data_IF_987951388164
#
_entry.id   IF_987951388164
#
_cell.length_a   1.000
_cell.length_b   1.000
_cell.length_c   1.000
_cell.angle_alpha   90.00
_cell.angle_beta   90.00
_cell.angle_gamma   90.00
#
_symmetry.space_group_name_H-M   'P 1'
#
loop_
_entity.id
_entity.type
_entity.pdbx_description
1 polymer ?
#
# COMPACT_ATOMS: atom_id res chain seq x y z
N UNK A 1 31.75 60.88 15.59
CA UNK A 1 32.29 59.57 16.05
C UNK A 1 31.16 58.56 15.95
N UNK A 2 31.60 57.92 15.07
CA UNK A 2 30.88 56.66 14.56
C UNK A 2 31.16 55.40 15.45
N UNK A 3 29.93 54.61 16.17
CA UNK A 3 29.69 53.76 16.94
C UNK A 3 29.64 52.61 16.30
N UNK A 4 30.55 51.52 15.45
CA UNK A 4 29.82 50.59 15.28
C UNK A 4 29.50 49.69 16.52
N UNK A 5 28.59 49.16 15.99
CA UNK A 5 27.65 48.12 17.11
C UNK A 5 28.25 46.75 16.18
N UNK A 6 28.69 46.01 16.53
CA UNK A 6 28.85 44.80 15.89
C UNK A 6 27.80 43.56 15.91
N UNK A 7 27.55 43.21 15.08
CA UNK A 7 26.16 41.98 14.86
C UNK A 7 27.21 40.80 15.11
N UNK A 8 27.05 40.50 15.90
CA UNK A 8 27.39 39.06 16.61
C UNK A 8 26.82 38.14 16.06
N UNK A 9 26.93 37.49 14.50
CA UNK A 9 26.15 36.77 14.29
C UNK A 9 26.89 35.09 14.96
N UNK A 10 25.81 34.70 16.13
CA UNK A 10 25.88 33.64 16.32
C UNK A 10 24.92 32.57 15.75
N UNK A 11 25.97 32.17 14.46
CA UNK A 11 25.69 30.95 14.15
C UNK A 11 25.94 29.67 14.87
N UNK A 12 25.00 29.25 15.35
CA UNK A 12 25.01 27.71 15.88
C UNK A 12 23.86 27.20 15.58
N UNK A 13 23.78 26.15 14.82
CA UNK A 13 23.06 25.26 14.93
C UNK A 13 23.01 24.55 16.48
N UNK A 14 22.13 24.75 16.87
CA UNK A 14 21.74 24.70 18.36
C UNK A 14 21.63 22.58 18.11
N UNK A 15 22.15 21.94 19.04
CA UNK A 15 22.23 20.67 18.78
C UNK A 15 21.15 19.94 19.27
N UNK A 16 20.70 19.23 18.38
CA UNK A 16 19.37 18.41 17.54
C UNK A 16 18.92 18.17 19.41
N UNK A 17 17.63 18.08 20.03
CA UNK A 17 17.51 17.39 21.11
C UNK A 17 17.29 16.30 21.31
N UNK A 18 16.48 14.87 21.94
CA UNK A 18 16.05 14.14 21.64
C UNK A 18 15.84 13.85 20.29
N UNK A 19 15.76 13.01 19.22
CA UNK A 19 14.96 12.73 18.27
C UNK A 19 15.14 11.87 17.69
N UNK A 20 14.68 10.97 16.83
CA UNK A 20 14.89 9.85 15.74
C UNK A 20 15.21 10.12 14.52
N UNK A 21 16.34 9.31 13.87
CA UNK A 21 16.92 9.10 12.74
C UNK A 21 16.85 8.11 12.01
N UNK A 22 16.27 8.85 11.04
CA UNK A 22 16.13 7.44 9.71
C UNK A 22 17.30 7.35 8.90
N UNK A 23 18.12 6.14 8.43
CA UNK A 23 19.15 5.87 7.93
C UNK A 23 18.35 4.67 6.92
N UNK A 24 18.24 5.77 5.36
CA UNK A 24 17.92 4.94 4.03
C UNK A 24 19.45 3.84 3.77
N UNK A 25 20.69 4.84 3.66
CA UNK A 25 21.71 4.12 2.55
C UNK A 25 22.70 3.61 4.46
N UNK A 26 23.82 3.00 3.90
CA UNK A 26 24.84 3.08 4.75
C UNK A 26 25.60 4.81 5.01
N UNK A 27 25.83 5.26 6.24
CA UNK A 27 25.87 6.27 6.84
C UNK A 27 27.75 6.19 7.61
N UNK A 28 28.98 6.43 7.44
CA UNK A 28 29.83 6.27 8.16
C UNK A 28 29.84 4.34 8.84
N UNK A 29 29.71 4.31 9.98
CA UNK A 29 29.89 2.95 10.36
C UNK A 29 28.30 2.50 10.99
N UNK A 30 27.07 3.22 10.51
CA UNK A 30 25.63 2.99 10.91
C UNK A 30 25.34 2.65 9.57
N UNK A 31 24.39 1.44 9.70
CA UNK A 31 23.78 0.56 8.74
C UNK A 31 22.33 1.26 8.47
N UNK A 32 21.59 0.64 7.82
CA UNK A 32 20.58 1.28 7.21
C UNK A 32 19.67 0.89 8.53
N UNK A 33 18.83 2.13 8.98
CA UNK A 33 17.91 1.65 10.10
C UNK A 33 17.06 2.87 10.68
N UNK A 34 16.13 2.42 11.29
CA UNK A 34 15.77 3.70 12.17
C UNK A 34 16.60 3.66 13.47
N UNK A 35 17.06 4.61 13.75
CA UNK A 35 17.57 5.40 15.45
C UNK A 35 17.01 5.98 16.12
N UNK A 36 17.02 5.93 17.69
CA UNK A 36 16.73 6.82 18.85
C UNK A 36 18.29 7.37 19.65
N UNK A 37 18.31 8.79 19.31
CA UNK A 37 18.83 9.14 20.00
C UNK A 37 18.37 9.80 21.09
N UNK A 38 18.53 9.70 22.54
CA UNK A 38 18.08 9.96 23.51
C UNK A 38 18.53 11.32 24.28
N UNK A 39 18.19 11.48 25.64
CA UNK A 39 18.95 12.38 26.24
C UNK A 39 19.88 11.66 26.91
N UNK A 40 21.02 12.92 27.30
CA UNK A 40 22.73 12.24 28.06
C UNK A 40 21.99 11.56 29.17
N UNK A 41 22.95 10.40 29.30
CA UNK A 41 23.05 9.58 30.60
C UNK A 41 23.93 10.29 31.44
N UNK A 42 23.64 10.75 32.50
CA UNK A 42 23.94 11.36 33.76
C UNK A 42 24.45 12.69 33.92
N UNK A 43 25.29 13.15 34.62
CA UNK A 43 25.87 14.66 34.71
C UNK A 43 26.19 15.32 33.81
N UNK A 44 26.29 14.69 32.23
CA UNK A 44 26.90 15.29 31.12
C UNK A 44 25.35 16.19 30.11
N UNK A 45 25.54 17.14 30.94
CA UNK A 45 24.32 17.95 30.58
C UNK A 45 25.04 18.61 29.08
N UNK A 46 24.47 18.32 28.01
CA UNK A 46 25.02 18.88 26.82
C UNK A 46 25.19 17.89 25.57
N UNK A 47 25.62 16.78 25.95
CA UNK A 47 25.77 15.62 24.56
C UNK A 47 24.47 14.93 24.86
N UNK A 48 24.36 14.31 23.48
CA UNK A 48 23.15 13.03 22.77
C UNK A 48 23.84 11.64 23.35
N UNK A 49 23.10 10.86 24.28
CA UNK A 49 23.39 9.63 23.87
C UNK A 49 24.01 9.39 22.73
N UNK A 50 24.57 7.48 23.14
CA UNK A 50 24.40 7.33 21.82
C UNK A 50 23.57 6.35 21.37
N UNK A 51 23.33 6.34 19.80
CA UNK A 51 21.98 6.07 18.54
C UNK A 51 22.43 4.71 19.48
N UNK A 52 20.95 4.55 20.16
CA UNK A 52 20.11 3.26 19.69
C UNK A 52 19.54 2.62 18.63
N UNK A 53 20.20 1.62 18.15
CA UNK A 53 18.88 0.89 16.87
C UNK A 53 17.72 0.52 17.33
N UNK A 54 16.71 0.66 16.50
CA UNK A 54 15.41 0.22 17.02
C UNK A 54 14.87 -0.79 16.18
N UNK A 55 14.69 -0.54 14.42
CA UNK A 55 14.83 -1.61 13.56
C UNK A 55 15.22 -1.14 12.68
N UNK A 56 14.55 -2.20 11.22
CA UNK A 56 15.41 -1.45 10.17
C UNK A 56 14.63 -0.18 9.37
N UNK A 57 15.28 0.24 8.42
CA UNK A 57 14.40 1.47 8.05
C UNK A 57 12.96 1.79 7.92
N UNK A 58 12.02 2.13 8.52
CA UNK A 58 10.59 2.10 8.92
C UNK A 58 10.70 3.85 8.53
N UNK A 59 9.78 3.79 7.74
CA UNK A 59 9.25 5.07 7.09
C UNK A 59 7.83 5.61 7.48
N UNK A 60 7.51 6.52 7.67
CA UNK A 60 5.97 7.05 7.84
C UNK A 60 5.52 7.92 7.08
N UNK A 61 4.87 7.61 6.20
CA UNK A 61 4.68 7.88 4.87
C UNK A 61 3.49 8.84 4.74
N UNK A 62 2.68 8.86 5.81
CA UNK A 62 1.29 9.33 5.91
C UNK A 62 0.47 8.74 7.14
N UNK A 63 -0.64 9.92 7.15
CA UNK A 63 -1.60 9.08 8.33
C UNK A 63 -2.57 8.97 7.41
N UNK A 64 -3.28 7.93 7.90
CA UNK A 64 -4.26 7.19 7.61
C UNK A 64 -5.68 7.27 7.90
N UNK A 65 -6.68 7.44 7.76
CA UNK A 65 -8.18 6.98 7.58
C UNK A 65 -9.12 6.45 6.86
N UNK A 66 -9.97 5.71 7.47
CA UNK A 66 -10.95 5.03 6.46
C UNK A 66 -11.71 6.29 5.91
N UNK A 67 -13.04 5.95 4.75
CA UNK A 67 -13.75 7.25 4.26
C UNK A 67 -14.50 7.59 5.04
N UNK A 68 -14.78 7.31 6.39
CA UNK A 68 -15.70 8.13 7.24
C UNK A 68 -14.60 8.64 8.39
N UNK A 69 -13.73 9.27 8.17
CA UNK A 69 -12.70 9.55 8.72
C UNK A 69 -12.32 9.43 10.01
N UNK A 70 -12.41 7.59 10.65
CA UNK A 70 -12.05 7.00 11.47
C UNK A 70 -10.94 6.12 10.94
N UNK A 71 -11.01 5.19 12.11
CA UNK A 71 -9.65 4.19 12.49
C UNK A 71 -8.34 4.66 11.76
N UNK A 72 -8.05 5.94 12.35
CA UNK A 72 -6.59 6.10 12.46
C UNK A 72 -5.81 5.40 12.58
N UNK A 73 -4.78 5.59 11.26
CA UNK A 73 -3.68 4.81 11.48
C UNK A 73 -2.43 5.47 10.98
N UNK A 74 -1.15 4.85 10.53
CA UNK A 74 0.10 5.06 9.76
C UNK A 74 0.14 4.40 8.90
N UNK A 75 0.24 5.20 7.51
CA UNK A 75 0.81 4.36 6.38
C UNK A 75 2.22 3.88 6.50
N UNK A 76 2.96 2.57 6.51
CA UNK A 76 4.29 2.57 6.64
C UNK A 76 5.02 2.05 5.51
N UNK A 77 6.39 2.51 5.31
CA UNK A 77 7.31 1.91 4.06
C UNK A 77 8.37 1.46 5.07
N UNK A 78 8.83 -0.51 4.20
CA UNK A 78 9.66 -0.76 4.48
C UNK A 78 10.46 -1.26 3.58
N UNK A 79 11.50 -2.12 4.13
CA UNK A 79 11.65 -3.44 3.03
C UNK A 79 11.79 -4.45 3.98
N UNK A 80 11.47 -5.37 3.19
CA UNK A 80 11.68 -7.09 3.84
C UNK A 80 12.97 -7.39 3.94
N UNK A 81 13.52 -8.61 4.10
CA UNK A 81 14.87 -9.08 4.21
C UNK A 81 15.40 -9.58 3.14
N UNK A 82 14.74 -9.63 1.82
CA UNK A 82 15.05 -9.87 0.58
C UNK A 82 14.95 -8.87 -0.18
N UNK A 83 14.78 -7.89 0.55
CA UNK A 83 15.05 -6.00 0.07
C UNK A 83 13.28 -6.02 -1.11
N UNK A 84 12.40 -6.69 -0.70
CA UNK A 84 10.95 -6.28 -1.13
C UNK A 84 10.55 -5.19 -0.48
N UNK A 85 9.95 -3.93 -1.34
CA UNK A 85 9.53 -2.63 -0.39
C UNK A 85 7.62 -3.80 -0.18
N UNK A 86 7.94 -3.14 1.26
CA UNK A 86 6.28 -3.23 2.12
C UNK A 86 5.74 -2.29 1.72
N UNK A 87 4.58 -2.10 2.28
CA UNK A 87 3.89 -0.68 2.35
C UNK A 87 2.16 -1.32 3.37
N UNK A 88 2.18 -0.68 4.90
CA UNK A 88 1.07 -1.39 5.30
C UNK A 88 0.26 0.13 6.21
N UNK A 89 -0.60 0.00 6.04
CA UNK A 89 -1.30 0.88 6.72
C UNK A 89 -2.09 0.35 8.35
N UNK A 90 -0.67 0.72 8.75
CA UNK A 90 -1.18 0.45 10.51
C UNK A 90 -1.91 0.69 11.45
N UNK A 91 -3.37 0.48 12.44
CA UNK A 91 -3.82 0.99 12.84
C UNK A 91 -3.21 1.79 14.17
N UNK A 92 -3.71 2.70 14.70
CA UNK A 92 -3.09 3.49 15.75
C UNK A 92 -3.51 2.71 16.85
N UNK A 93 -4.62 2.30 16.87
CA UNK A 93 -5.51 1.29 18.10
C UNK A 93 -4.30 -0.38 18.38
N UNK A 94 -3.30 -0.83 17.58
CA UNK A 94 -2.30 -1.98 17.77
C UNK A 94 -1.05 -0.73 18.50
N UNK A 95 -1.06 -0.01 19.04
CA UNK A 95 -0.40 0.41 20.06
C UNK A 95 -0.80 0.59 21.18
N UNK A 96 -2.41 0.47 21.70
CA UNK A 96 -2.21 -0.10 22.90
C UNK A 96 -1.43 -1.39 23.54
N UNK A 97 -2.00 -1.24 24.67
CA UNK A 97 -1.52 -2.94 25.42
C UNK A 97 -0.04 -3.50 24.98
N UNK A 98 1.16 -1.95 25.00
CA UNK A 98 1.94 -2.34 24.50
C UNK A 98 2.91 -2.60 23.05
N UNK A 99 1.92 -2.75 22.28
CA UNK A 99 2.07 -2.70 21.13
C UNK A 99 2.53 -4.51 20.17
N UNK A 100 2.02 -5.22 20.78
CA UNK A 100 2.60 -6.73 20.93
C UNK A 100 1.90 -7.31 19.73
N UNK A 101 0.95 -6.99 19.16
CA UNK A 101 0.01 -7.39 18.00
C UNK A 101 0.97 -6.00 16.63
N UNK A 102 1.11 -4.73 16.66
CA UNK A 102 2.05 -4.24 15.66
C UNK A 102 3.15 -4.86 15.90
N UNK A 103 3.80 -5.56 16.67
CA UNK A 103 5.46 -6.33 16.42
C UNK A 103 5.04 -7.29 15.55
N UNK A 104 4.29 -8.64 15.96
CA UNK A 104 3.81 -9.51 15.33
C UNK A 104 3.68 -9.35 13.81
N UNK A 105 3.01 -8.76 13.66
CA UNK A 105 2.88 -7.93 12.18
C UNK A 105 4.07 -7.79 11.36
N UNK A 106 4.66 -6.75 11.93
CA UNK A 106 5.95 -6.26 11.69
C UNK A 106 6.95 -7.58 11.12
N UNK A 107 7.18 -8.49 11.98
CA UNK A 107 8.14 -9.21 12.15
C UNK A 107 7.09 -10.37 10.86
N UNK A 108 5.94 -10.88 10.73
CA UNK A 108 5.66 -11.46 10.06
C UNK A 108 5.99 -10.71 8.48
N UNK A 109 5.87 -9.56 8.29
CA UNK A 109 6.25 -8.87 7.29
C UNK A 109 7.59 -8.89 7.17
N UNK A 110 8.37 -9.26 7.40
CA UNK A 110 9.83 -9.55 7.87
C UNK A 110 10.89 -8.34 8.05
N UNK A 111 10.64 -7.23 8.67
CA UNK A 111 10.69 -6.19 9.36
C UNK A 111 11.54 -6.78 10.92
N UNK A 112 13.14 -6.38 10.78
CA UNK A 112 13.75 -6.87 12.07
C UNK A 112 13.50 -5.84 13.01
N UNK A 113 13.11 -6.30 14.18
CA UNK A 113 13.46 -5.17 15.34
C UNK A 113 14.27 -5.43 15.96
N UNK A 114 14.81 -4.31 17.24
CA UNK A 114 15.81 -4.94 18.23
C UNK A 114 15.16 -5.21 19.49
N UNK A 115 15.29 -6.19 20.01
CA UNK A 115 14.42 -6.87 21.39
C UNK A 115 14.83 -6.15 22.35
N UNK A 116 15.08 -5.14 22.79
CA UNK A 116 15.41 -4.32 24.03
C UNK A 116 14.30 -3.70 24.33
N UNK A 117 13.88 -3.91 25.95
CA UNK A 117 12.45 -2.97 26.20
C UNK A 117 12.74 -1.92 25.96
N UNK A 118 13.84 -0.93 25.54
CA UNK A 118 14.21 0.52 25.54
C UNK A 118 13.85 0.96 23.84
N UNK A 119 14.30 -0.14 22.85
CA UNK A 119 13.44 -0.09 21.41
C UNK A 119 12.12 -0.40 21.65
N UNK A 120 11.49 -1.22 21.76
CA UNK A 120 10.71 -1.23 21.81
C UNK A 120 9.70 -0.30 21.84
N UNK A 121 9.84 0.70 23.36
CA UNK A 121 9.28 2.00 23.50
C UNK A 121 9.87 2.93 22.60
N UNK A 122 10.94 3.13 22.13
CA UNK A 122 11.27 3.81 21.10
C UNK A 122 10.31 3.59 19.95
N UNK A 123 10.31 2.47 19.40
CA UNK A 123 9.39 1.83 18.19
C UNK A 123 7.85 2.95 18.30
N UNK A 124 7.62 2.40 19.55
CA UNK A 124 5.96 3.19 19.78
C UNK A 124 6.01 4.66 19.91
N UNK A 125 7.08 5.20 20.60
CA UNK A 125 6.98 6.54 20.40
C UNK A 125 7.34 7.29 19.09
N UNK A 126 8.10 6.67 18.23
CA UNK A 126 8.29 6.87 17.19
C UNK A 126 6.91 7.02 16.15
N UNK A 127 6.17 6.25 16.29
CA UNK A 127 4.80 5.66 15.21
C UNK A 127 3.94 6.69 16.12
N UNK A 128 3.77 6.98 17.33
CA UNK A 128 2.82 7.48 17.98
C UNK A 128 2.95 8.76 18.01
N UNK A 129 4.50 9.29 18.23
CA UNK A 129 4.31 11.21 18.05
C UNK A 129 4.46 11.72 16.67
N UNK A 130 5.28 10.72 15.91
CA UNK A 130 5.29 11.51 14.11
C UNK A 130 4.30 11.83 13.60
N UNK A 131 4.11 13.24 13.12
CA UNK A 131 3.21 13.72 12.49
C UNK A 131 3.43 14.09 10.93
N UNK A 132 3.14 12.91 10.49
CA UNK A 132 3.28 13.07 8.63
C UNK A 132 2.49 13.85 8.32
N UNK A 133 2.41 15.46 7.52
CA UNK A 133 1.80 16.12 7.08
C UNK A 133 1.28 15.39 5.83
N UNK A 134 1.41 14.81 5.23
CA UNK A 134 0.37 13.49 4.10
C UNK A 134 -0.66 13.07 4.82
N UNK A 135 -1.87 12.75 3.70
CA UNK A 135 -2.56 12.12 4.21
C UNK A 135 -2.88 11.21 3.50
N UNK A 136 -3.64 9.78 3.90
CA UNK A 136 -3.90 8.80 2.89
C UNK A 136 -5.25 8.37 3.16
N UNK A 137 -6.34 7.94 2.32
CA UNK A 137 -7.45 7.64 2.60
C UNK A 137 -7.50 6.26 2.53
N UNK A 138 -7.57 5.04 2.92
CA UNK A 138 -8.36 3.73 3.22
C UNK A 138 -9.43 3.23 2.43
N UNK A 139 -9.52 2.49 1.51
CA UNK A 139 -10.75 2.06 0.95
C UNK A 139 -10.96 0.43 0.94
N UNK A 140 -11.89 0.25 0.92
CA UNK A 140 -12.33 -1.30 1.08
C UNK A 140 -12.37 -2.54 -0.05
N UNK A 141 -12.70 -0.97 -1.01
CA UNK A 141 -12.95 -1.87 -2.66
C UNK A 141 -11.75 -1.18 -3.68
N UNK A 142 -11.74 -1.60 -4.97
CA UNK A 142 -11.24 -1.50 -5.74
C UNK A 142 -11.82 -0.60 -6.76
N UNK A 143 -11.46 0.26 -8.09
CA UNK A 143 -12.40 0.77 -9.24
C UNK A 143 -11.84 2.35 -8.31
N UNK A 144 -13.54 3.08 -9.36
CA UNK A 144 -13.43 4.51 -8.71
C UNK A 144 -13.77 5.20 -7.52
N UNK A 145 -12.52 5.76 -7.09
CA UNK A 145 -12.62 7.12 -5.97
C UNK A 145 -12.37 8.28 -6.47
N UNK A 146 -13.35 9.07 -6.85
CA UNK A 146 -13.32 10.03 -7.79
C UNK A 146 -12.54 9.78 -9.11
N UNK A 147 -11.65 10.78 -9.01
CA UNK A 147 -10.35 11.03 -10.18
C UNK A 147 -9.55 9.96 -10.04
N UNK A 148 -9.75 8.62 -9.19
CA UNK A 148 -8.49 7.71 -8.43
C UNK A 148 -9.22 6.34 -9.09
N UNK A 149 -8.33 5.73 -9.76
CA UNK A 149 -8.69 4.25 -9.98
C UNK A 149 -7.98 3.83 -8.90
N UNK A 150 -8.82 2.70 -7.89
CA UNK A 150 -7.40 2.03 -6.98
C UNK A 150 -7.55 0.49 -7.54
N UNK A 151 -6.13 -0.44 -7.45
CA UNK A 151 -6.11 -1.33 -7.59
C UNK A 151 -5.41 -1.91 -5.94
N UNK A 152 -5.45 -3.12 -5.94
CA UNK A 152 -4.99 -3.57 -4.89
C UNK A 152 -3.23 -3.33 -4.32
N UNK A 153 -2.61 -3.18 -5.42
CA UNK A 153 -0.98 -2.82 -5.31
C UNK A 153 -0.95 -1.66 -5.43
N UNK A 154 -1.61 -0.33 -6.38
CA UNK A 154 -1.59 0.87 -6.65
C UNK A 154 -2.52 1.95 -7.38
N UNK A 155 -2.42 2.79 -6.53
CA UNK A 155 -3.71 4.13 -7.08
C UNK A 155 -3.35 4.74 -8.77
N UNK A 156 -4.17 4.30 -9.88
CA UNK A 156 -3.73 4.85 -10.69
C UNK A 156 -4.50 6.78 -10.91
N UNK A 157 -4.32 7.22 -11.44
CA UNK A 157 -4.39 8.80 -11.70
C UNK A 157 -3.60 9.62 -10.41
N UNK A 158 -4.02 10.93 -10.49
CA UNK A 158 -3.46 12.05 -9.52
C UNK A 158 -4.64 12.10 -8.44
N UNK A 159 -4.52 11.97 -7.57
CA UNK A 159 -5.84 12.40 -6.12
C UNK A 159 -5.52 13.94 -6.12
N UNK A 160 -6.62 14.25 -6.15
CA UNK A 160 -7.02 15.29 -5.78
C UNK A 160 -7.04 16.18 -4.09
N UNK A 161 -5.69 16.11 -3.28
CA UNK A 161 -5.41 16.24 -2.10
C UNK A 161 -4.97 15.14 -1.04
N UNK A 162 -5.31 13.61 -1.09
CA UNK A 162 -4.92 13.12 -0.55
C UNK A 162 -4.91 12.09 -1.12
N UNK A 163 -3.49 10.61 -0.58
CA UNK A 163 -3.19 9.73 -1.46
C UNK A 163 -4.84 8.72 -1.32
N UNK A 164 -5.28 7.67 -2.22
CA UNK A 164 -5.84 6.97 -1.62
C UNK A 164 -5.55 5.53 -1.42
N UNK A 165 -5.64 4.17 -0.62
CA UNK A 165 -5.15 3.56 -1.09
C UNK A 165 -5.92 2.39 -0.39
N UNK A 166 -5.89 1.28 -1.10
CA UNK A 166 -6.58 -0.29 -0.99
C UNK A 166 -6.45 -0.81 0.55
N UNK A 167 -7.20 -0.90 1.26
CA UNK A 167 -7.04 -2.01 2.62
C UNK A 167 -8.37 -2.69 2.35
N UNK A 168 -8.29 -3.92 2.60
CA UNK A 168 -9.65 -4.90 2.84
C UNK A 168 -9.54 -5.65 4.15
N UNK A 169 -10.15 -5.81 5.00
CA UNK A 169 -9.94 -6.77 6.18
C UNK A 169 -9.94 -8.46 5.50
N UNK A 170 -8.53 -9.22 5.49
CA UNK A 170 -8.53 -10.73 5.24
C UNK A 170 -8.90 -11.08 4.00
N UNK A 171 -8.98 -10.53 2.62
CA UNK A 171 -8.99 -11.16 1.35
C UNK A 171 -7.98 -11.10 0.51
N UNK A 172 -7.09 -12.53 -0.03
CA UNK A 172 -6.53 -12.46 -0.74
C UNK A 172 -6.14 -11.61 -2.20
N UNK A 173 -5.34 -10.82 -2.44
CA UNK A 173 -5.73 -9.65 -3.20
C UNK A 173 -6.39 -10.32 -4.67
N UNK A 174 -6.93 -9.64 -5.75
CA UNK A 174 -7.21 -9.84 -7.10
C UNK A 174 -6.00 -9.76 -7.65
N UNK A 175 -5.37 -11.48 -8.55
CA UNK A 175 -4.75 -11.50 -8.79
C UNK A 175 -4.54 -11.21 -10.13
N UNK A 176 -4.34 -9.50 -10.36
CA UNK A 176 -4.10 -8.58 -11.70
C UNK A 176 -2.72 -8.81 -11.62
N UNK A 177 -1.93 -9.06 -12.90
CA UNK A 177 -0.24 -9.15 -13.26
C UNK A 177 -0.32 -9.00 -15.16
N UNK A 178 1.20 -8.44 -15.26
CA UNK A 178 1.18 -8.50 -16.84
C UNK A 178 2.75 -8.90 -16.99
N UNK A 179 1.89 -10.08 -18.16
CA UNK A 179 2.60 -10.89 -18.72
C UNK A 179 3.08 -10.81 -20.48
N UNK A 180 4.60 -10.52 -20.61
CA UNK A 180 5.01 -10.07 -22.15
C UNK A 180 4.38 -8.41 -22.57
N UNK A 181 3.73 -7.98 -23.99
CA UNK A 181 4.22 -7.31 -24.18
C UNK A 181 2.52 -6.73 -25.05
N UNK A 182 1.94 -5.22 -24.73
CA UNK A 182 0.78 -5.04 -25.56
C UNK A 182 0.93 -5.40 -26.93
N UNK A 183 1.63 -5.64 -27.54
CA UNK A 183 1.68 -5.88 -29.19
C UNK A 183 1.72 -7.50 -29.30
N UNK A 184 2.34 -8.35 -28.36
CA UNK A 184 2.13 -10.19 -28.23
C UNK A 184 0.54 -10.16 -27.85
N UNK A 185 0.06 -9.59 -26.85
CA UNK A 185 -1.22 -9.52 -26.59
C UNK A 185 -1.93 -9.37 -27.75
N UNK A 186 -1.67 -8.28 -28.65
CA UNK A 186 -2.86 -8.03 -29.72
C UNK A 186 -2.79 -9.33 -30.78
N UNK A 187 -1.31 -9.69 -30.90
CA UNK A 187 -1.69 -10.45 -32.26
C UNK A 187 -1.34 -11.62 -31.90
N UNK A 188 -1.45 -12.24 -30.52
CA UNK A 188 -2.00 -13.63 -30.24
C UNK A 188 -2.77 -13.66 -29.22
N UNK A 189 -3.68 -12.57 -29.03
CA UNK A 189 -4.81 -13.07 -28.31
C UNK A 189 -5.91 -12.46 -28.72
N UNK A 190 -5.84 -10.58 -28.70
CA UNK A 190 -7.34 -10.00 -29.42
C UNK A 190 -7.23 -10.15 -30.98
N UNK A 191 -6.54 -9.85 -31.78
CA UNK A 191 -6.65 -10.28 -33.29
C UNK A 191 -7.38 -11.69 -33.84
N UNK A 192 -6.88 -12.82 -33.20
CA UNK A 192 -7.57 -14.48 -33.38
C UNK A 192 -8.97 -14.13 -33.00
N UNK A 193 -9.38 -13.46 -32.30
CA UNK A 193 -10.70 -13.55 -31.53
C UNK A 193 -11.45 -12.59 -32.43
N UNK A 194 -11.03 -12.15 -33.87
CA UNK A 194 -11.62 -10.98 -34.78
C UNK A 194 -12.25 -12.21 -35.40
N UNK A 195 -13.83 -11.38 -35.91
CA UNK A 195 -14.88 -12.31 -36.61
C UNK A 195 -15.47 -13.40 -35.15
N UNK A 196 -15.23 -13.60 -34.19
CA UNK A 196 -16.15 -14.55 -33.15
C UNK A 196 -16.70 -13.68 -32.33
N UNK A 197 -17.66 -13.56 -32.57
CA UNK A 197 -18.85 -12.62 -31.78
C UNK A 197 -18.81 -13.15 -29.69
N UNK A 198 -18.29 -14.45 -29.63
CA UNK A 198 -18.30 -14.83 -27.91
C UNK A 198 -16.85 -14.26 -27.50
N UNK A 199 -15.57 -14.86 -28.12
CA UNK A 199 -14.68 -14.07 -27.70
C UNK A 199 -14.69 -12.81 -27.92
N UNK A 200 -14.98 -11.77 -28.64
CA UNK A 200 -14.74 -10.17 -29.13
C UNK A 200 -15.89 -9.95 -28.16
N UNK A 201 -17.17 -10.48 -27.11
CA UNK A 201 -17.80 -9.84 -26.37
C UNK A 201 -17.29 -10.14 -24.92
N UNK A 202 -16.54 -11.18 -24.73
CA UNK A 202 -15.42 -11.50 -23.33
C UNK A 202 -14.64 -10.28 -23.41
N UNK A 203 -13.75 -9.94 -24.72
CA UNK A 203 -12.72 -9.45 -24.05
C UNK A 203 -13.35 -7.72 -24.17
N UNK A 204 -14.41 -7.32 -24.66
CA UNK A 204 -15.47 -6.58 -24.55
C UNK A 204 -15.90 -6.18 -23.51
N UNK A 205 -16.51 -7.10 -22.68
CA UNK A 205 -16.71 -7.17 -21.22
C UNK A 205 -15.50 -6.62 -20.06
N UNK A 206 -14.56 -6.68 -20.38
CA UNK A 206 -13.31 -7.04 -19.88
C UNK A 206 -12.90 -5.13 -19.44
N UNK A 207 -13.15 -4.54 -20.92
CA UNK A 207 -12.84 -3.19 -21.10
C UNK A 207 -13.95 -2.72 -20.74
N UNK A 208 -15.25 -2.80 -20.77
CA UNK A 208 -16.04 -2.09 -20.02
C UNK A 208 -16.55 -1.85 -18.52
N UNK A 209 -15.95 -3.00 -18.01
CA UNK A 209 -15.60 -2.93 -16.54
C UNK A 209 -15.22 -1.46 -16.04
N UNK A 210 -14.57 -0.70 -16.37
CA UNK A 210 -14.07 0.32 -15.87
C UNK A 210 -15.02 1.20 -16.17
N UNK A 211 -15.04 1.21 -17.36
CA UNK A 211 -15.90 2.12 -18.34
C UNK A 211 -17.02 2.33 -17.73
N UNK A 212 -17.74 2.02 -16.85
CA UNK A 212 -19.23 1.65 -16.25
C UNK A 212 -19.68 2.98 -15.46
N UNK A 213 -17.97 3.00 -14.28
CA UNK A 213 -18.17 3.61 -13.42
C UNK A 213 -18.20 5.16 -13.99
N UNK A 214 -16.89 5.35 -14.93
CA UNK A 214 -16.86 6.62 -15.76
C UNK A 214 -18.25 7.23 -15.99
N UNK A 215 -19.08 6.91 -16.82
CA UNK A 215 -20.58 6.76 -17.35
C UNK A 215 -21.72 6.73 -16.03
N UNK A 216 -21.35 6.60 -15.11
CA UNK A 216 -22.23 6.59 -14.02
C UNK A 216 -23.27 5.56 -14.77
N UNK A 217 -22.86 4.23 -15.46
CA UNK A 217 -23.75 3.47 -15.86
C UNK A 217 -24.04 2.76 -14.56
N UNK A 218 -25.36 1.29 -14.64
CA UNK A 218 -25.03 0.18 -13.35
C UNK A 218 -24.44 -1.14 -14.58
N UNK A 219 -24.22 -1.60 -13.67
CA UNK A 219 -22.94 -2.80 -14.26
C UNK A 219 -24.19 -4.09 -14.37
N UNK A 220 -23.52 -5.18 -14.91
CA UNK A 220 -24.53 -6.39 -15.08
C UNK A 220 -23.62 -7.55 -15.68
N UNK A 221 -24.09 -9.11 -15.83
CA UNK A 221 -23.44 -10.04 -15.90
C UNK A 221 -24.07 -10.48 -17.10
N UNK A 222 -22.75 -11.73 -17.91
CA UNK A 222 -23.00 -12.46 -18.90
C UNK A 222 -22.73 -13.87 -18.78
N UNK A 223 -24.03 -14.78 -18.81
CA UNK A 223 -23.68 -15.79 -18.94
C UNK A 223 -23.67 -16.62 -19.88
N UNK A 224 -22.78 -17.24 -20.52
CA UNK A 224 -22.27 -18.11 -21.66
C UNK A 224 -22.53 -19.50 -21.79
N UNK A 225 -23.51 -19.30 -22.29
CA UNK A 225 -24.28 -21.17 -21.56
C UNK A 225 -24.29 -21.97 -23.21
N UNK A 226 -23.91 -23.15 -23.10
CA UNK A 226 -23.95 -24.39 -24.35
C UNK A 226 -23.24 -25.63 -23.81
N UNK A 227 -23.27 -26.26 -24.47
CA UNK A 227 -22.85 -27.53 -24.38
C UNK A 227 -20.98 -27.81 -23.73
N UNK A 228 -20.67 -28.79 -23.48
CA UNK A 228 -18.88 -29.29 -22.79
C UNK A 228 -17.96 -28.62 -24.36
N UNK A 229 -17.55 -28.32 -24.06
CA UNK A 229 -16.48 -28.00 -25.26
C UNK A 229 -16.49 -27.32 -25.94
N UNK A 230 -18.18 -26.35 -25.88
CA UNK A 230 -18.15 -25.08 -26.88
C UNK A 230 -17.50 -23.81 -27.10
N UNK A 231 -16.10 -23.78 -25.71
CA UNK A 231 -15.15 -22.64 -25.87
C UNK A 231 -15.30 -21.46 -24.96
N UNK A 232 -16.42 -22.13 -24.15
CA UNK A 232 -16.93 -20.96 -22.45
C UNK A 232 -15.60 -20.73 -21.70
N UNK A 233 -15.10 -22.16 -21.37
CA UNK A 233 -13.67 -21.50 -20.92
C UNK A 233 -12.78 -20.63 -21.11
N UNK A 234 -12.14 -20.32 -22.57
CA UNK A 234 -11.83 -20.00 -23.49
C UNK A 234 -11.98 -18.54 -23.70
N UNK A 235 -13.35 -17.97 -23.71
CA UNK A 235 -13.90 -17.14 -23.72
C UNK A 235 -13.51 -15.98 -22.09
N UNK A 236 -13.84 -16.85 -21.13
CA UNK A 236 -13.29 -16.68 -19.62
C UNK A 236 -12.03 -16.12 -19.73
N UNK A 237 -10.95 -17.16 -20.52
CA UNK A 237 -9.30 -16.63 -20.35
C UNK A 237 -9.15 -15.57 -21.28
N UNK A 238 -9.98 -15.60 -22.62
CA UNK A 238 -9.62 -14.38 -23.29
C UNK A 238 -9.91 -12.88 -22.01
N UNK A 239 -11.76 -13.10 -21.41
CA UNK A 239 -11.26 -11.88 -20.82
C UNK A 239 -10.31 -11.33 -19.67
N UNK A 240 -10.07 -12.97 -18.65
CA UNK A 240 -9.54 -12.39 -17.45
C UNK A 240 -7.57 -11.66 -18.42
N UNK A 241 -7.41 -12.38 -19.71
CA UNK A 241 -6.36 -11.81 -20.13
C UNK A 241 -5.85 -10.09 -19.92
N UNK A 242 -7.00 -9.66 -19.97
CA UNK A 242 -6.59 -8.08 -19.97
C UNK A 242 -6.75 -7.21 -18.59
N UNK A 243 -6.86 -8.57 -17.47
CA UNK A 243 -6.12 -7.92 -16.40
C UNK A 243 -4.97 -8.64 -15.89
N UNK A 244 -4.71 -10.02 -16.30
CA UNK A 244 -3.55 -10.84 -16.13
C UNK A 244 -3.84 -12.05 -16.74
N UNK A 245 -3.77 -13.22 -16.06
CA UNK A 245 -3.88 -14.37 -16.80
C UNK A 245 -5.03 -15.71 -16.02
N UNK A 246 -4.86 -16.97 -15.85
CA UNK A 246 -5.99 -17.78 -15.79
C UNK A 246 -6.19 -17.46 -14.17
N UNK A 247 -5.25 -17.08 -13.10
CA UNK A 247 -5.19 -17.10 -11.73
C UNK A 247 -6.39 -16.03 -11.33
N UNK A 248 -6.55 -14.95 -12.06
CA UNK A 248 -7.74 -13.84 -12.15
C UNK A 248 -9.36 -14.54 -12.28
N UNK A 249 -9.47 -16.04 -12.93
CA UNK A 249 -10.60 -16.46 -12.68
C UNK A 249 -10.75 -16.85 -11.66
N UNK A 250 -11.89 -16.74 -10.58
CA UNK A 250 -12.30 -17.22 -9.67
C UNK A 250 -13.36 -18.39 -9.48
N UNK A 251 -13.66 -19.11 -8.45
CA UNK A 251 -14.41 -20.15 -8.12
C UNK A 251 -15.39 -19.67 -7.47
N UNK A 252 -16.75 -20.14 -8.12
CA UNK A 252 -18.23 -19.90 -7.56
C UNK A 252 -18.58 -20.51 -6.49
N UNK A 253 -17.84 -21.53 -6.00
CA UNK A 253 -18.06 -22.27 -4.77
C UNK A 253 -17.44 -21.81 -3.51
N UNK A 254 -18.16 -20.51 -3.89
CA UNK A 254 -18.55 -19.73 -1.81
C UNK A 254 -19.23 -19.78 -1.21
N UNK A 255 -18.76 -18.71 -0.15
CA UNK A 255 -20.08 -18.23 0.93
C UNK A 255 -20.81 -16.92 0.25
N UNK A 256 -21.68 -16.51 0.50
CA UNK A 256 -22.61 -15.59 -0.11
C UNK A 256 -21.17 -14.36 0.60
N UNK A 257 -21.03 -13.96 1.99
CA UNK A 257 -20.11 -12.99 2.14
C UNK A 257 -19.01 -13.28 1.46
N UNK A 258 -18.12 -14.34 1.23
CA UNK A 258 -16.62 -14.34 0.82
C UNK A 258 -16.94 -14.13 -0.79
N UNK A 259 -18.44 -14.48 -1.57
CA UNK A 259 -18.66 -13.31 -2.57
C UNK A 259 -18.89 -11.97 -2.70
N UNK A 260 -19.29 -11.45 -2.03
CA UNK A 260 -19.31 -10.28 -1.73
C UNK A 260 -18.00 -9.41 -1.47
N UNK A 261 -17.42 -9.97 -0.54
CA UNK A 261 -15.73 -9.73 -0.45
C UNK A 261 -15.19 -9.51 -1.91
N UNK A 262 -15.20 -10.44 -2.16
CA UNK A 262 -14.67 -10.85 -3.68
C UNK A 262 -15.11 -9.65 -5.10
N UNK A 263 -16.57 -9.22 -4.63
CA UNK A 263 -17.25 -8.70 -5.55
C UNK A 263 -16.62 -7.00 -4.92
N UNK A 264 -16.68 -6.54 -3.88
CA UNK A 264 -15.68 -5.22 -3.48
C UNK A 264 -14.08 -5.49 -4.17
N UNK A 265 -13.86 -6.54 -4.34
CA UNK A 265 -12.22 -6.64 -4.76
C UNK A 265 -12.36 -6.20 -6.18
N UNK A 266 -13.59 -6.74 -7.30
CA UNK A 266 -14.00 -6.36 -8.31
C UNK A 266 -14.39 -5.11 -8.68
N UNK A 267 -14.64 -3.88 -7.83
CA UNK A 267 -15.07 -2.89 -8.01
C UNK A 267 -14.43 -2.26 -9.39
N UNK A 268 -15.38 -2.29 -10.23
CA UNK A 268 -14.99 -1.68 -11.76
C UNK A 268 -13.93 -2.45 -12.25
N UNK A 269 -14.17 -3.47 -11.99
CA UNK A 269 -13.37 -4.50 -13.12
C UNK A 269 -14.23 -5.89 -13.17
N UNK A 270 -13.64 -6.43 -14.13
CA UNK A 270 -14.59 -7.93 -14.59
C UNK A 270 -14.46 -8.99 -13.51
N UNK A 271 -15.53 -9.21 -12.69
CA UNK A 271 -15.50 -10.13 -11.68
C UNK A 271 -16.21 -11.63 -13.47
N UNK A 272 -14.77 -12.90 -12.83
CA UNK A 272 -14.84 -13.80 -13.94
C UNK A 272 -14.86 -14.73 -13.10
#
# INVERSE_FOLDING_TARGET
>A
CPGRIRDESWGGRAKPGPHFELIDEWRDQMAPGLYWIGPPKGDQLGELAPPVWVCDALKIEAATRDAQGGEWGRLLRFKDQDGQQKQWSMPMRMLAAGGEELRAELLAAGLRLAPSAAARAALANYLGREHPTARARCVARTGWHGNSFVLPAETLGTPSGEHIIFQAPSLAPVALGQAGTLGGWIESVSAPCAGNSRLVLAIAAAFAAPCLGLLELEGGGIHLRGSSSCGKTTALQMAASAFGGAAYMGTWRQTDNGLEGTAALHSDLLLI
#
